data_IF_650309417798
#
_entry.id   IF_650309417798
#
_cell.length_a   1.000
_cell.length_b   1.000
_cell.length_c   1.000
_cell.angle_alpha   90.00
_cell.angle_beta   90.00
_cell.angle_gamma   90.00
#
_symmetry.space_group_name_H-M   'P 1'
#
loop_
_entity.id
_entity.type
_entity.pdbx_description
1 polymer ?
#
# COMPACT_ATOMS: atom_id res chain seq x y z
N UNK A 1 22.64 36.07 -11.79
CA UNK A 1 22.15 36.19 -13.20
C UNK A 1 21.88 35.06 -14.34
N UNK A 2 21.09 34.54 -13.70
CA UNK A 2 19.43 35.08 -14.50
C UNK A 2 18.62 33.39 -14.10
N UNK A 3 17.40 34.01 -13.29
CA UNK A 3 16.37 33.49 -13.46
C UNK A 3 15.87 32.59 -14.37
N UNK A 4 15.66 31.22 -13.89
CA UNK A 4 14.75 30.26 -14.99
C UNK A 4 13.55 29.96 -14.08
N UNK A 5 12.67 30.45 -13.82
CA UNK A 5 11.04 29.65 -14.15
C UNK A 5 10.75 29.24 -13.16
N UNK A 6 10.38 29.45 -11.90
CA UNK A 6 8.92 28.29 -11.33
C UNK A 6 8.09 28.00 -12.02
N UNK A 7 7.05 27.30 -12.24
CA UNK A 7 5.47 26.75 -12.61
C UNK A 7 5.90 25.44 -13.48
N UNK A 8 5.76 24.57 -12.90
CA UNK A 8 5.03 23.17 -13.23
C UNK A 8 4.09 22.04 -12.21
N UNK A 9 3.13 23.18 -11.03
CA UNK A 9 2.63 22.59 -10.00
C UNK A 9 1.40 23.06 -10.67
N UNK A 10 0.66 22.61 -11.80
CA UNK A 10 -0.97 22.40 -12.14
C UNK A 10 -1.16 21.77 -13.33
N UNK A 11 -1.40 20.33 -12.73
CA UNK A 11 -1.76 19.22 -13.26
C UNK A 11 -2.58 18.06 -12.80
N UNK A 12 -2.93 18.20 -11.58
CA UNK A 12 -3.98 17.72 -10.95
C UNK A 12 -5.57 18.44 -10.58
N UNK A 13 -6.17 18.67 -11.48
CA UNK A 13 -8.13 18.73 -11.63
C UNK A 13 -8.01 18.70 -12.91
N UNK A 14 -8.05 17.75 -13.99
CA UNK A 14 -8.67 17.38 -15.76
C UNK A 14 -9.20 16.01 -15.28
N UNK A 15 -9.73 15.07 -14.31
CA UNK A 15 -10.51 14.10 -14.30
C UNK A 15 -11.96 14.12 -13.29
N UNK A 16 -12.37 15.49 -13.17
CA UNK A 16 -13.42 15.55 -12.42
C UNK A 16 -15.01 16.94 -12.94
N UNK A 17 -14.49 17.28 -14.25
CA UNK A 17 -15.28 18.01 -14.75
C UNK A 17 -15.95 17.69 -16.43
N UNK A 18 -16.99 16.45 -16.96
CA UNK A 18 -17.77 16.62 -17.82
C UNK A 18 -18.27 15.02 -17.84
N UNK A 19 -19.62 14.69 -17.38
CA UNK A 19 -21.09 14.99 -18.12
C UNK A 19 -21.71 15.57 -17.50
N UNK A 20 -21.93 16.97 -16.36
CA UNK A 20 -22.84 17.31 -16.01
C UNK A 20 -22.84 18.86 -16.32
N UNK A 21 -23.69 19.11 -17.58
CA UNK A 21 -23.55 20.17 -18.00
C UNK A 21 -24.69 20.05 -19.44
N UNK A 22 -25.25 18.83 -19.61
CA UNK A 22 -26.36 18.76 -20.85
C UNK A 22 -28.04 18.90 -20.82
N UNK A 23 -28.16 19.51 -19.45
CA UNK A 23 -29.39 19.26 -19.03
C UNK A 23 -29.93 21.15 -18.65
N UNK A 24 -29.90 21.80 -19.14
CA UNK A 24 -30.29 23.80 -18.76
C UNK A 24 -31.09 23.55 -19.49
N UNK A 25 -32.65 23.44 -19.41
CA UNK A 25 -33.71 23.83 -19.70
C UNK A 25 -33.65 25.81 -20.12
N UNK A 26 -34.15 25.61 -22.07
CA UNK A 26 -35.07 27.09 -22.54
C UNK A 26 -35.76 27.08 -20.96
N UNK A 27 -35.72 28.48 -20.86
CA UNK A 27 -37.02 29.19 -20.31
C UNK A 27 -38.01 29.51 -21.59
N UNK A 28 -39.07 29.01 -21.55
CA UNK A 28 -40.32 29.26 -21.63
C UNK A 28 -41.09 29.61 -20.85
N UNK A 29 -41.47 31.21 -20.89
CA UNK A 29 -42.52 31.77 -20.22
C UNK A 29 -44.22 30.35 -19.46
N UNK A 30 -43.87 30.73 -18.36
CA UNK A 30 -45.26 30.06 -17.82
C UNK A 30 -46.57 30.61 -17.67
N UNK A 31 -46.87 31.27 -18.76
CA UNK A 31 -48.29 31.89 -18.98
C UNK A 31 -48.94 31.37 -19.96
N UNK A 32 -48.53 30.30 -20.63
CA UNK A 32 -49.28 29.78 -22.48
C UNK A 32 -49.92 28.19 -22.08
N UNK A 33 -51.04 28.35 -22.02
CA UNK A 33 -51.77 27.11 -21.97
C UNK A 33 -52.04 26.38 -20.54
N UNK A 34 -53.05 27.11 -19.66
CA UNK A 34 -53.62 25.77 -18.80
C UNK A 34 -54.48 25.29 -19.76
N UNK A 35 -54.33 24.26 -20.89
CA UNK A 35 -55.15 22.95 -21.53
C UNK A 35 -55.66 22.33 -20.68
N UNK A 36 -56.24 21.89 -19.93
CA UNK A 36 -56.58 20.71 -19.04
C UNK A 36 -56.22 19.78 -19.75
N UNK A 37 -54.96 18.81 -19.82
CA UNK A 37 -54.95 17.75 -19.91
C UNK A 37 -55.98 16.37 -18.94
N UNK A 38 -56.73 16.26 -20.19
CA UNK A 38 -57.97 15.26 -19.95
C UNK A 38 -56.48 14.12 -19.10
N UNK A 39 -56.82 14.13 -17.56
CA UNK A 39 -55.91 13.13 -17.32
C UNK A 39 -56.27 11.78 -17.70
N UNK A 40 -55.29 11.26 -18.81
CA UNK A 40 -55.47 9.76 -19.31
C UNK A 40 -55.87 8.84 -18.56
N UNK A 41 -56.67 7.71 -18.50
CA UNK A 41 -57.06 6.98 -17.88
C UNK A 41 -56.12 6.17 -17.37
N UNK A 42 -55.84 6.06 -16.52
CA UNK A 42 -54.76 5.32 -15.84
C UNK A 42 -54.90 3.80 -16.84
N UNK A 43 -53.92 3.25 -18.08
CA UNK A 43 -54.24 2.41 -18.80
C UNK A 43 -53.80 1.36 -17.95
N UNK A 44 -53.46 0.95 -17.13
CA UNK A 44 -52.67 -0.35 -16.18
C UNK A 44 -54.12 -0.54 -15.55
N UNK A 45 -54.29 -2.02 -15.94
CA UNK A 45 -54.95 -2.71 -14.73
C UNK A 45 -54.96 -2.95 -13.55
N UNK A 46 -55.84 -3.48 -12.63
CA UNK A 46 -55.60 -2.97 -11.09
C UNK A 46 -54.08 -4.70 -10.59
N UNK A 47 -54.47 -5.79 -11.75
CA UNK A 47 -53.23 -6.88 -11.98
C UNK A 47 -52.08 -6.45 -12.38
N UNK A 48 -52.25 -5.30 -13.11
CA UNK A 48 -50.54 -4.74 -14.24
C UNK A 48 -50.13 -4.09 -12.70
N UNK A 49 -51.13 -3.22 -11.93
CA UNK A 49 -50.29 -2.67 -10.72
C UNK A 49 -49.92 -3.27 -9.51
N UNK A 50 -50.46 -4.47 -9.19
CA UNK A 50 -50.19 -5.44 -8.04
C UNK A 50 -48.58 -6.05 -8.34
N UNK A 51 -48.64 -6.59 -9.83
CA UNK A 51 -47.32 -7.14 -10.37
C UNK A 51 -46.30 -6.07 -10.32
N UNK A 52 -46.84 -4.65 -10.75
CA UNK A 52 -45.23 -3.91 -10.63
C UNK A 52 -44.85 -3.82 -9.29
N UNK A 53 -46.05 -3.78 -7.93
CA UNK A 53 -45.36 -3.24 -6.86
C UNK A 53 -44.76 -4.37 -6.47
N UNK A 54 -44.95 -5.72 -7.26
CA UNK A 54 -44.65 -6.90 -6.35
C UNK A 54 -42.68 -6.99 -6.45
N UNK A 55 -43.03 -6.40 -8.47
CA UNK A 55 -41.79 -6.70 -8.92
C UNK A 55 -40.49 -5.73 -8.42
N UNK A 56 -40.86 -4.39 -8.47
CA UNK A 56 -40.43 -3.13 -7.27
C UNK A 56 -39.77 -3.41 -5.92
N UNK A 57 -40.67 -4.20 -5.15
CA UNK A 57 -40.60 -4.81 -4.19
C UNK A 57 -39.07 -5.65 -3.89
N UNK A 58 -39.45 -6.98 -4.93
CA UNK A 58 -38.29 -7.81 -5.01
C UNK A 58 -37.28 -7.58 -5.51
N UNK A 59 -36.96 -6.58 -5.98
CA UNK A 59 -35.90 -5.80 -6.56
C UNK A 59 -34.90 -5.13 -5.90
N UNK A 60 -36.50 -3.77 -4.67
CA UNK A 60 -35.76 -3.52 -3.35
C UNK A 60 -35.03 -4.43 -2.28
N UNK A 61 -35.59 -5.74 -2.44
CA UNK A 61 -34.98 -6.30 -1.59
C UNK A 61 -33.92 -6.70 -2.00
N UNK A 62 -33.89 -7.39 -3.59
CA UNK A 62 -32.43 -8.13 -4.02
C UNK A 62 -31.71 -6.68 -3.83
N UNK A 63 -31.56 -5.79 -4.28
CA UNK A 63 -30.75 -4.26 -3.87
C UNK A 63 -30.15 -4.37 -2.89
N UNK A 64 -31.05 -4.63 -1.99
CA UNK A 64 -30.50 -4.23 -0.10
C UNK A 64 -29.86 -5.42 0.04
N UNK A 65 -30.04 -6.81 -0.42
CA UNK A 65 -29.08 -8.10 0.18
C UNK A 65 -27.72 -7.62 -0.36
N UNK A 66 -27.59 -7.09 -1.80
CA UNK A 66 -26.49 -6.57 -2.35
C UNK A 66 -25.72 -5.94 -2.08
N UNK A 67 -26.23 -4.93 -1.57
CA UNK A 67 -25.84 -3.41 -0.65
C UNK A 67 -24.78 -4.05 0.50
N UNK A 68 -25.79 -5.18 1.16
CA UNK A 68 -25.13 -5.26 2.53
C UNK A 68 -24.19 -6.54 2.48
N UNK A 69 -24.50 -7.41 0.98
CA UNK A 69 -23.22 -8.32 1.10
C UNK A 69 -21.94 -7.57 0.88
N UNK A 70 -21.92 -6.55 -0.41
CA UNK A 70 -20.95 -5.82 -0.90
C UNK A 70 -20.53 -4.48 0.06
N UNK A 71 -20.86 -4.16 1.67
CA UNK A 71 -20.40 -3.49 2.22
C UNK A 71 -19.66 -4.54 3.43
N UNK A 72 -20.09 -5.98 3.35
CA UNK A 72 -19.57 -6.87 4.20
C UNK A 72 -17.97 -7.20 3.74
N UNK A 73 -18.27 -7.46 1.73
CA UNK A 73 -16.82 -7.74 1.72
C UNK A 73 -15.68 -6.59 1.51
N UNK A 74 -16.09 -5.34 1.65
CA UNK A 74 -15.45 -3.66 1.33
C UNK A 74 -15.06 -4.08 2.91
N UNK A 75 -15.59 -4.03 3.62
CA UNK A 75 -15.62 -3.95 5.76
C UNK A 75 -14.46 -4.88 6.09
N UNK A 76 -14.63 -6.29 4.88
CA UNK A 76 -13.51 -7.40 5.19
C UNK A 76 -12.13 -6.89 4.49
N UNK A 77 -12.28 -6.85 3.26
CA UNK A 77 -11.15 -5.90 2.87
C UNK A 77 -10.05 -4.81 3.22
N UNK A 78 -10.47 -4.03 3.97
CA UNK A 78 -9.99 -3.10 4.60
C UNK A 78 -9.45 -3.05 5.89
N UNK A 79 -10.00 -4.43 6.32
CA UNK A 79 -9.45 -4.79 7.75
C UNK A 79 -8.12 -5.45 7.20
N UNK A 80 -8.20 -6.53 6.30
CA UNK A 80 -7.24 -7.10 5.26
C UNK A 80 -5.56 -6.48 5.12
N UNK A 81 -6.29 -5.02 4.73
CA UNK A 81 -4.85 -4.12 4.24
C UNK A 81 -4.55 -3.63 5.56
N UNK A 82 -5.74 -3.33 5.99
CA UNK A 82 -4.87 -2.76 7.48
C UNK A 82 -4.23 -3.38 8.63
N UNK A 83 -4.29 -4.78 8.54
CA UNK A 83 -3.55 -5.70 9.12
C UNK A 83 -2.25 -5.97 8.43
N UNK A 84 -2.58 -6.22 7.18
CA UNK A 84 -1.18 -6.46 5.95
C UNK A 84 -0.01 -5.39 6.34
N UNK A 85 -0.31 -4.06 6.47
CA UNK A 85 0.10 -2.67 6.35
C UNK A 85 0.89 -2.48 7.89
N UNK A 86 0.47 -2.73 8.78
CA UNK A 86 0.94 -3.26 10.25
C UNK A 86 1.82 -4.45 10.22
N UNK A 87 1.61 -5.26 9.76
CA UNK A 87 2.71 -6.44 9.68
C UNK A 87 3.54 -5.93 8.87
N UNK A 88 3.69 -5.30 7.95
CA UNK A 88 4.72 -4.97 7.09
C UNK A 88 5.78 -3.76 7.54
N UNK A 89 5.06 -3.01 8.44
CA UNK A 89 5.48 -2.28 9.15
C UNK A 89 6.86 -2.38 10.79
N UNK A 90 5.59 -3.67 11.06
CA UNK A 90 6.64 -4.37 11.91
C UNK A 90 7.66 -5.30 12.10
N UNK A 91 7.24 -5.98 10.33
CA UNK A 91 8.69 -7.23 10.06
C UNK A 91 9.66 -6.37 9.49
N UNK A 92 9.23 -4.72 8.96
CA UNK A 92 10.74 -4.09 8.48
C UNK A 92 11.10 -3.53 9.30
N UNK A 93 10.83 -2.90 10.70
CA UNK A 93 11.28 -2.86 11.79
C UNK A 93 12.19 -3.73 12.88
N UNK A 94 11.33 -4.82 12.55
CA UNK A 94 12.49 -5.42 12.94
C UNK A 94 13.69 -6.12 12.26
N UNK A 95 13.53 -6.59 11.12
CA UNK A 95 14.42 -6.60 10.04
C UNK A 95 15.51 -5.27 10.11
N UNK A 96 15.29 -4.57 10.23
CA UNK A 96 16.24 -3.20 10.31
C UNK A 96 16.85 -3.40 11.68
N UNK A 97 16.07 -3.68 12.79
CA UNK A 97 16.76 -3.42 14.11
C UNK A 97 17.91 -4.85 13.80
N UNK A 98 17.71 -6.22 13.54
CA UNK A 98 18.54 -7.28 13.39
C UNK A 98 19.73 -7.00 12.30
N UNK A 99 19.35 -6.50 11.35
CA UNK A 99 20.43 -5.94 10.38
C UNK A 99 21.62 -4.96 11.39
N UNK A 100 21.01 -4.08 11.99
CA UNK A 100 21.84 -3.44 13.00
C UNK A 100 23.07 -4.17 13.84
N UNK A 101 21.75 -4.94 14.33
CA UNK A 101 22.49 -5.78 15.28
C UNK A 101 23.86 -6.76 14.78
N UNK A 102 23.16 -7.39 13.66
CA UNK A 102 24.76 -7.87 12.77
C UNK A 102 25.68 -7.11 11.82
N UNK A 103 25.67 -6.16 11.84
CA UNK A 103 25.98 -5.03 11.64
C UNK A 103 27.30 -4.74 12.48
N UNK A 104 26.87 -4.42 13.69
CA UNK A 104 27.51 -4.32 15.26
C UNK A 104 28.49 -6.23 15.18
N UNK A 105 28.14 -6.92 15.60
CA UNK A 105 28.66 -8.31 15.79
C UNK A 105 29.85 -8.47 14.45
N UNK A 106 29.42 -8.27 13.45
CA UNK A 106 30.31 -8.36 12.33
C UNK A 106 31.74 -7.42 12.50
N UNK A 107 31.47 -5.85 13.42
CA UNK A 107 32.55 -5.27 13.35
C UNK A 107 33.54 -5.88 14.50
N UNK A 108 32.81 -6.24 15.01
CA UNK A 108 33.42 -6.86 16.63
C UNK A 108 34.14 -8.23 15.91
N UNK A 109 33.69 -8.98 15.24
CA UNK A 109 34.53 -10.71 14.70
C UNK A 109 35.55 -9.39 14.13
N UNK A 110 35.26 -8.71 13.29
CA UNK A 110 36.50 -8.24 12.35
C UNK A 110 38.03 -7.37 13.08
N UNK A 111 37.19 -7.13 14.00
CA UNK A 111 38.46 -6.40 15.05
C UNK A 111 39.32 -7.70 15.89
N UNK A 112 38.55 -8.72 16.42
CA UNK A 112 38.91 -9.98 16.96
C UNK A 112 40.02 -10.37 15.61
N UNK A 113 39.31 -10.82 14.35
CA UNK A 113 39.85 -11.33 13.44
C UNK A 113 41.39 -10.44 13.50
N UNK A 114 41.43 -8.85 13.11
CA UNK A 114 42.78 -8.73 12.98
C UNK A 114 43.52 -8.52 14.10
N UNK A 115 43.21 -8.79 15.64
CA UNK A 115 43.93 -8.99 16.84
C UNK A 115 44.88 -10.61 16.89
N UNK A 116 43.94 -11.43 16.60
CA UNK A 116 44.60 -12.57 16.22
C UNK A 116 45.25 -13.07 15.20
N UNK A 117 44.77 -12.26 13.79
CA UNK A 117 46.11 -12.25 13.08
C UNK A 117 47.23 -11.50 13.36
N UNK A 118 47.46 -10.06 13.95
CA UNK A 118 48.06 -9.75 14.84
C UNK A 118 49.55 -10.77 15.64
N UNK A 119 49.06 -11.29 16.40
CA UNK A 119 49.19 -12.28 17.55
C UNK A 119 49.76 -12.80 17.06
N UNK A 120 49.17 -13.68 15.91
CA UNK A 120 50.10 -14.63 14.74
C UNK A 120 51.35 -14.44 14.44
N UNK A 121 51.02 -13.30 13.46
CA UNK A 121 52.01 -12.57 13.09
C UNK A 121 53.31 -12.50 14.16
N UNK A 122 53.03 -11.82 15.45
CA UNK A 122 54.19 -11.93 16.33
C UNK A 122 54.93 -13.00 16.89
N UNK A 123 53.99 -13.84 16.46
CA UNK A 123 54.58 -15.70 17.21
C UNK A 123 55.23 -16.25 16.19
N UNK A 124 54.67 -15.70 14.77
CA UNK A 124 55.60 -16.50 13.48
C UNK A 124 57.29 -15.50 13.91
N UNK A 125 57.11 -14.89 13.77
CA UNK A 125 58.34 -13.97 13.97
C UNK A 125 59.55 -14.35 15.08
N UNK A 126 58.53 -14.42 16.22
CA UNK A 126 59.42 -14.90 17.45
C UNK A 126 60.06 -16.46 17.23
N UNK A 127 59.52 -17.31 16.59
CA UNK A 127 59.41 -18.52 16.32
C UNK A 127 60.61 -18.26 15.44
N UNK A 128 61.03 -17.62 14.24
CA UNK A 128 61.92 -17.01 13.60
C UNK A 128 63.09 -16.96 13.87
N UNK A 129 63.17 -16.23 14.80
CA UNK A 129 64.13 -15.51 16.07
C UNK A 129 64.56 -16.43 17.16
N UNK A 130 63.89 -17.77 16.82
CA UNK A 130 64.50 -18.85 17.24
C UNK A 130 63.94 -19.27 18.90
N UNK A 131 62.69 -18.63 19.25
CA UNK A 131 62.09 -18.74 20.52
C UNK A 131 60.78 -20.33 20.01
N UNK A 132 61.28 -21.18 20.19
CA UNK A 132 60.61 -22.58 19.57
C UNK A 132 59.43 -22.70 20.34
N UNK A 133 59.46 -21.98 21.66
CA UNK A 133 57.86 -22.13 22.35
C UNK A 133 56.63 -20.83 21.64
N UNK A 134 56.94 -20.31 20.63
CA UNK A 134 56.04 -19.33 20.54
C UNK A 134 55.92 -19.59 18.90
N UNK A 135 55.98 -21.22 18.23
CA UNK A 135 55.76 -21.39 17.00
C UNK A 135 54.01 -21.38 17.10
N UNK A 136 53.84 -20.23 16.33
CA UNK A 136 52.52 -20.13 15.90
C UNK A 136 51.71 -21.38 14.88
N UNK A 137 50.89 -21.90 15.63
CA UNK A 137 50.37 -23.63 14.50
C UNK A 137 49.39 -23.01 13.10
N UNK A 138 48.04 -22.16 13.83
CA UNK A 138 47.81 -21.67 12.18
C UNK A 138 47.09 -20.03 12.45
N UNK A 139 47.00 -19.79 11.29
CA UNK A 139 46.41 -18.57 10.53
C UNK A 139 45.38 -18.67 10.60
N UNK A 140 44.55 -17.58 11.76
CA UNK A 140 43.23 -17.63 11.98
C UNK A 140 42.68 -17.42 10.44
N UNK A 141 41.36 -18.13 10.71
CA UNK A 141 41.08 -17.99 9.75
C UNK A 141 39.56 -16.83 9.05
N UNK A 142 39.34 -16.46 8.04
CA UNK A 142 38.93 -15.45 7.24
C UNK A 142 37.61 -15.42 8.26
N UNK A 143 36.62 -14.57 9.03
CA UNK A 143 35.53 -14.92 9.26
C UNK A 143 34.46 -14.93 7.44
N UNK A 144 33.12 -15.67 7.95
CA UNK A 144 32.91 -16.22 6.22
C UNK A 144 31.82 -15.03 6.18
N UNK A 145 31.80 -14.47 5.07
CA UNK A 145 31.39 -13.19 4.78
C UNK A 145 29.94 -13.12 4.84
N UNK A 146 28.64 -12.40 5.50
CA UNK A 146 27.26 -12.23 5.06
C UNK A 146 26.85 -11.89 3.46
N UNK A 147 26.06 -13.34 3.50
CA UNK A 147 25.32 -13.51 2.18
C UNK A 147 24.63 -12.42 1.62
N UNK A 148 24.64 -11.92 0.55
CA UNK A 148 23.55 -10.75 0.34
C UNK A 148 22.04 -11.34 0.43
#
# INVERSE_FOLDING_TARGET
MTRILLAATAAVALFGAGQAAAWQTTNENPAATAEAKKKQADGTTPEERSNTARLNAEQAARAKQENVTYQQEVSAAEQQVAADQATFVEETAAYEEEKARLATLSAEERIKYEADVAAWKADVEACKAGHRSRCAKEKPALPPQPQP
#
